data_IF_142657837668
#
_entry.id   IF_142657837668
#
_cell.length_a   1.000
_cell.length_b   1.000
_cell.length_c   1.000
_cell.angle_alpha   90.00
_cell.angle_beta   90.00
_cell.angle_gamma   90.00
#
_symmetry.space_group_name_H-M   'P 1'
#
loop_
_entity.id
_entity.type
_entity.pdbx_description
1 polymer ?
#
# COMPACT_ATOMS: atom_id res chain seq x y z
N UNK A 1 -40.12 -12.48 -26.75
CA UNK A 1 -39.89 -11.69 -25.90
C UNK A 1 -38.61 -11.84 -24.97
N UNK A 2 -37.23 -11.53 -25.48
CA UNK A 2 -36.16 -11.62 -24.48
C UNK A 2 -36.41 -10.08 -23.19
N UNK A 3 -35.87 -10.80 -21.77
CA UNK A 3 -36.02 -10.26 -20.80
C UNK A 3 -34.63 -9.46 -21.11
N UNK A 4 -35.06 -8.41 -20.38
CA UNK A 4 -34.36 -7.23 -20.37
C UNK A 4 -33.10 -7.74 -19.33
N UNK A 5 -31.56 -7.75 -19.99
CA UNK A 5 -30.53 -7.58 -19.24
C UNK A 5 -30.63 -6.39 -18.34
N UNK A 6 -30.87 -6.44 -16.80
CA UNK A 6 -30.49 -5.25 -16.11
C UNK A 6 -28.98 -5.04 -16.51
N UNK A 7 -28.30 -3.67 -16.87
CA UNK A 7 -27.22 -3.24 -17.40
C UNK A 7 -26.62 -3.45 -15.57
N UNK A 8 -25.52 -3.58 -15.56
CA UNK A 8 -24.69 -3.56 -13.74
C UNK A 8 -24.87 -2.41 -13.54
N UNK A 9 -25.57 -2.09 -12.52
CA UNK A 9 -25.46 -0.56 -11.63
C UNK A 9 -24.01 -0.10 -11.62
N UNK A 10 -23.77 0.81 -11.62
CA UNK A 10 -22.23 1.32 -11.17
C UNK A 10 -21.76 0.47 -10.50
N UNK A 11 -20.20 0.56 -10.77
CA UNK A 11 -19.20 0.26 -9.37
C UNK A 11 -19.43 0.96 -8.09
N UNK A 12 -19.62 0.11 -7.21
CA UNK A 12 -19.63 0.83 -6.01
C UNK A 12 -18.12 0.87 -5.17
N UNK A 13 -17.77 1.96 -5.04
CA UNK A 13 -16.18 1.85 -4.23
C UNK A 13 -16.27 2.53 -2.76
N UNK A 14 -17.75 1.40 -2.02
CA UNK A 14 -17.46 1.83 -0.97
C UNK A 14 -16.77 2.18 0.12
N UNK A 15 -15.74 1.15 0.26
CA UNK A 15 -14.53 1.05 1.06
C UNK A 15 -13.59 2.02 0.87
N UNK A 16 -13.51 2.64 -0.40
CA UNK A 16 -12.62 3.64 -0.92
C UNK A 16 -13.10 4.90 -0.38
N UNK A 17 -14.96 5.06 -0.40
CA UNK A 17 -15.44 6.59 -0.30
C UNK A 17 -15.70 6.65 1.35
N UNK A 18 -15.56 5.43 1.85
CA UNK A 18 -15.41 5.27 3.49
C UNK A 18 -13.93 6.35 3.72
N UNK A 19 -13.00 5.76 3.17
CA UNK A 19 -11.23 5.37 3.57
C UNK A 19 -10.92 7.09 3.44
N UNK A 20 -11.77 7.89 1.66
CA UNK A 20 -11.83 9.42 1.56
C UNK A 20 -12.92 10.14 2.65
N UNK A 21 -14.13 9.64 3.22
CA UNK A 21 -14.45 10.73 4.07
C UNK A 21 -14.00 10.81 4.94
N UNK A 22 -13.23 9.46 5.73
CA UNK A 22 -12.53 9.48 6.99
C UNK A 22 -10.95 10.48 6.70
N UNK A 23 -10.23 10.37 5.91
CA UNK A 23 -9.07 11.47 5.60
C UNK A 23 -9.84 12.92 5.62
N UNK A 24 -11.18 13.47 4.88
CA UNK A 24 -11.16 14.41 4.79
C UNK A 24 -11.83 15.27 6.50
N UNK A 25 -11.76 14.37 7.12
CA UNK A 25 -12.24 14.68 8.59
C UNK A 25 -10.58 15.10 9.27
N UNK A 26 -9.98 14.64 8.39
CA UNK A 26 -8.50 14.75 9.36
C UNK A 26 -7.57 16.23 8.94
N UNK A 27 -7.04 17.23 9.37
CA UNK A 27 -5.96 17.96 8.76
C UNK A 27 -4.47 17.56 7.87
N UNK A 28 -5.16 18.33 6.74
CA UNK A 28 -4.04 18.40 5.84
C UNK A 28 -2.47 18.23 6.04
N UNK A 29 -1.79 17.02 5.50
CA UNK A 29 -0.39 16.85 5.96
C UNK A 29 0.99 17.50 4.98
N UNK A 30 1.75 17.68 5.29
CA UNK A 30 2.94 18.65 4.47
C UNK A 30 2.91 17.12 3.68
N UNK A 31 3.27 16.87 1.83
CA UNK A 31 3.17 15.92 1.44
C UNK A 31 5.05 16.32 0.48
N UNK A 32 6.18 15.72 0.64
CA UNK A 32 7.12 15.88 -0.53
C UNK A 32 6.72 15.20 -1.64
N UNK A 33 6.65 15.70 -2.85
CA UNK A 33 6.87 14.72 -4.12
C UNK A 33 8.21 15.11 -4.86
N UNK A 34 8.53 14.22 -4.84
CA UNK A 34 10.35 13.92 -5.62
C UNK A 34 9.87 13.67 -6.85
N UNK A 35 10.57 14.81 -8.19
CA UNK A 35 10.41 14.82 -9.12
C UNK A 35 9.36 14.57 -9.82
N UNK A 36 8.23 15.71 -9.70
CA UNK A 36 6.87 15.31 -10.57
C UNK A 36 7.14 15.87 -11.82
N UNK A 37 7.27 15.51 -12.44
CA UNK A 37 7.94 15.89 -13.79
C UNK A 37 7.50 15.18 -15.25
N UNK A 38 5.95 14.89 -14.72
CA UNK A 38 5.37 14.09 -15.51
C UNK A 38 3.92 14.39 -15.25
N UNK A 39 2.73 14.52 -15.77
CA UNK A 39 1.67 14.83 -15.67
C UNK A 39 1.12 13.80 -15.02
N UNK A 40 0.79 12.65 -14.74
CA UNK A 40 0.47 11.97 -13.86
C UNK A 40 0.64 12.28 -12.14
N UNK A 41 1.97 12.00 -12.22
CA UNK A 41 2.45 12.52 -10.79
C UNK A 41 1.88 13.73 -10.07
N UNK A 42 2.28 14.50 -11.23
CA UNK A 42 1.37 16.40 -11.16
C UNK A 42 0.42 16.47 -10.60
N UNK A 43 -0.84 15.62 -11.62
CA UNK A 43 -1.81 16.21 -11.51
C UNK A 43 -2.80 15.11 -10.50
N UNK A 44 -1.93 14.00 -9.82
CA UNK A 44 -2.43 13.12 -8.31
C UNK A 44 -2.02 14.45 -6.94
N UNK A 45 -0.99 14.55 -7.28
CA UNK A 45 -0.80 16.05 -6.42
C UNK A 45 -1.59 16.99 -5.99
N UNK A 46 -2.11 17.52 -7.55
CA UNK A 46 -2.65 18.80 -7.38
C UNK A 46 -4.28 18.47 -6.77
N UNK A 47 -4.69 16.83 -7.49
CA UNK A 47 -6.51 16.35 -7.21
C UNK A 47 -5.90 16.21 -5.39
N UNK A 48 -5.03 15.38 -4.86
CA UNK A 48 -4.96 15.27 -3.46
C UNK A 48 -4.75 16.49 -2.87
N UNK A 49 -4.21 17.72 -3.43
CA UNK A 49 -4.05 18.79 -2.41
C UNK A 49 -5.65 19.42 -2.61
N UNK A 50 -6.72 19.47 -3.63
CA UNK A 50 -8.03 20.08 -3.68
C UNK A 50 -9.06 19.00 -2.90
N UNK A 51 -8.37 17.77 -2.63
CA UNK A 51 -9.31 16.92 -1.70
C UNK A 51 -9.27 17.41 -0.34
N UNK A 52 -8.03 18.15 -0.37
CA UNK A 52 -7.75 18.42 1.64
C UNK A 52 -6.77 17.51 2.32
N UNK A 53 -6.69 16.63 1.32
CA UNK A 53 -5.47 15.56 2.49
C UNK A 53 -4.00 16.23 2.05
N UNK A 54 -3.51 16.79 1.59
CA UNK A 54 -2.19 17.17 1.59
C UNK A 54 -1.93 18.35 0.84
N UNK A 55 -0.60 19.25 1.23
CA UNK A 55 -0.17 20.26 1.55
C UNK A 55 1.11 20.53 0.22
N UNK A 56 0.99 19.94 -0.68
CA UNK A 56 2.37 19.76 -1.33
C UNK A 56 4.09 20.27 -1.73
N UNK A 57 4.60 19.67 -1.30
CA UNK A 57 6.08 20.92 -1.47
C UNK A 57 6.48 19.63 -2.70
N UNK A 58 6.60 20.32 -4.05
CA UNK A 58 6.93 19.67 -5.31
C UNK A 58 8.46 19.80 -5.45
N UNK A 59 9.20 18.72 -5.53
CA UNK A 59 11.17 18.78 -5.74
C UNK A 59 11.42 18.36 -6.96
N UNK A 60 11.48 19.54 -7.56
CA UNK A 60 12.06 18.99 -9.06
C UNK A 60 12.66 20.52 -10.02
N UNK A 61 13.58 20.00 -11.12
CA UNK A 61 13.74 20.96 -11.74
C UNK A 61 12.54 22.11 -12.20
N UNK A 62 12.65 23.54 -11.22
CA UNK A 62 11.44 24.21 -11.59
C UNK A 62 11.22 24.48 -12.75
N UNK A 63 11.53 24.97 -13.72
CA UNK A 63 11.07 24.74 -15.69
C UNK A 63 10.49 23.98 -16.01
N UNK A 64 11.19 22.42 -15.52
CA UNK A 64 10.27 21.49 -16.85
C UNK A 64 8.57 21.03 -15.35
N UNK A 65 8.48 21.24 -13.94
CA UNK A 65 7.70 21.29 -13.13
C UNK A 65 6.48 22.22 -14.09
N UNK A 66 6.90 23.51 -13.99
CA UNK A 66 6.40 24.89 -14.38
C UNK A 66 5.63 24.30 -15.60
N UNK A 67 6.60 23.61 -17.01
CA UNK A 67 6.45 22.82 -18.34
C UNK A 67 5.18 22.42 -18.68
N UNK A 68 4.92 21.04 -17.17
CA UNK A 68 4.44 19.62 -16.83
C UNK A 68 2.96 20.56 -16.84
N UNK A 69 2.76 21.35 -15.95
CA UNK A 69 1.73 21.98 -14.90
C UNK A 69 1.24 23.06 -16.59
N UNK A 70 1.71 23.69 -17.10
CA UNK A 70 1.37 24.44 -18.05
C UNK A 70 0.37 23.88 -19.13
N UNK A 71 1.52 22.56 -19.42
CA UNK A 71 0.92 22.02 -20.74
C UNK A 71 0.10 20.81 -20.24
N UNK A 72 -0.25 20.62 -19.10
CA UNK A 72 -1.56 19.81 -18.39
C UNK A 72 -2.42 20.94 -17.63
N UNK A 73 -2.55 22.12 -18.06
CA UNK A 73 -3.55 22.61 -17.47
C UNK A 73 -3.89 22.77 -15.82
N UNK A 74 -2.46 22.63 -15.05
CA UNK A 74 -2.68 22.40 -13.96
C UNK A 74 -2.37 23.78 -12.54
N UNK A 75 -2.90 24.22 -11.82
CA UNK A 75 -2.74 25.26 -11.07
C UNK A 75 -1.96 24.83 -10.27
N UNK A 76 -0.68 25.16 -9.93
CA UNK A 76 0.59 25.05 -8.61
C UNK A 76 1.08 26.05 -8.19
N UNK A 77 0.36 27.21 -8.58
CA UNK A 77 0.80 28.95 -8.16
C UNK A 77 0.83 28.84 -6.70
N UNK A 78 -0.22 27.99 -5.78
CA UNK A 78 -0.01 27.60 -4.48
C UNK A 78 0.62 27.05 -3.65
N UNK A 79 1.71 26.10 -3.87
CA UNK A 79 2.76 25.16 -4.25
C UNK A 79 4.18 25.62 -3.84
N UNK A 80 4.57 25.38 -2.49
CA UNK A 80 5.89 25.21 -2.68
C UNK A 80 6.90 24.48 -3.75
N UNK A 81 7.49 24.91 -4.19
CA UNK A 81 8.25 24.48 -5.43
C UNK A 81 10.20 24.84 -4.96
N UNK A 82 10.57 23.79 -4.25
CA UNK A 82 11.97 23.33 -4.07
C UNK A 82 12.53 22.78 -5.38
N UNK A 83 13.86 23.41 -6.19
CA UNK A 83 14.41 23.21 -6.98
C UNK A 83 15.51 22.35 -6.79
N UNK A 84 15.77 21.38 -8.01
CA UNK A 84 16.63 20.25 -7.87
C UNK A 84 17.05 20.32 -9.46
N UNK A 85 18.33 19.47 -9.41
CA UNK A 85 18.91 19.41 -10.79
C UNK A 85 18.51 18.39 -11.46
N UNK A 86 18.52 17.21 -10.96
CA UNK A 86 18.18 16.11 -11.32
C UNK A 86 17.44 15.00 -10.70
N UNK A 87 16.79 13.85 -11.08
CA UNK A 87 16.11 13.01 -10.22
C UNK A 87 16.75 12.63 -8.93
N UNK A 88 17.68 12.49 -9.09
CA UNK A 88 18.43 12.07 -7.72
C UNK A 88 18.85 13.20 -6.84
N UNK A 89 18.72 13.99 -7.14
CA UNK A 89 18.99 15.49 -6.45
C UNK A 89 17.21 15.66 -5.91
N UNK A 90 16.13 15.27 -6.75
CA UNK A 90 15.24 15.69 -6.05
C UNK A 90 14.76 14.91 -4.96
N UNK A 91 15.07 13.40 -5.06
CA UNK A 91 14.98 12.10 -4.01
C UNK A 91 15.42 12.55 -2.75
N UNK A 92 16.86 13.36 -3.20
CA UNK A 92 17.42 13.85 -1.64
C UNK A 92 16.79 14.90 -0.81
N UNK A 93 16.78 16.03 -1.92
CA UNK A 93 15.84 17.03 -0.90
C UNK A 93 14.41 16.67 -0.82
N UNK A 94 13.82 16.05 -1.07
CA UNK A 94 12.73 15.52 -0.74
C UNK A 94 12.63 14.55 0.43
N UNK A 95 13.73 13.66 0.51
CA UNK A 95 13.87 12.97 1.83
C UNK A 95 14.32 14.06 2.74
N UNK A 96 15.04 15.21 2.68
CA UNK A 96 15.86 16.10 3.76
C UNK A 96 14.37 16.83 4.21
N UNK A 97 13.74 17.15 3.20
CA UNK A 97 11.92 17.92 3.47
C UNK A 97 11.66 16.92 4.78
N UNK A 98 11.43 15.81 4.88
CA UNK A 98 10.89 14.86 5.43
C UNK A 98 11.90 14.41 6.70
N UNK A 99 13.29 14.67 6.80
CA UNK A 99 13.96 14.50 7.97
C UNK A 99 13.94 15.69 8.84
N UNK A 100 13.58 16.78 8.12
CA UNK A 100 13.62 18.29 8.75
C UNK A 100 12.10 18.48 9.43
N UNK A 101 11.03 17.57 9.31
CA UNK A 101 9.54 17.36 10.03
C UNK A 101 9.12 18.66 8.90
N UNK A 102 9.41 19.01 7.39
CA UNK A 102 8.65 19.90 6.79
C UNK A 102 7.56 19.25 6.03
N UNK A 103 7.65 17.62 5.93
CA UNK A 103 6.65 16.58 5.53
C UNK A 103 6.76 15.65 6.14
N UNK A 104 5.59 15.20 6.03
CA UNK A 104 4.42 13.97 6.98
C UNK A 104 4.38 12.63 5.98
N UNK A 105 4.46 13.45 4.94
CA UNK A 105 4.75 12.16 4.00
C UNK A 105 5.28 12.30 2.34
N UNK A 106 5.82 11.30 1.51
CA UNK A 106 6.62 11.33 0.61
C UNK A 106 5.79 10.41 -0.61
N UNK A 107 6.22 11.44 -1.78
CA UNK A 107 5.73 10.84 -2.77
C UNK A 107 6.05 10.97 -4.43
N UNK A 108 6.42 9.61 -4.44
CA UNK A 108 7.06 9.33 -5.99
C UNK A 108 6.45 9.74 -7.64
N UNK A 109 7.26 10.85 -7.60
CA UNK A 109 7.09 11.23 -9.24
C UNK A 109 7.61 10.74 -10.26
N UNK A 110 8.00 11.25 -11.37
CA UNK A 110 8.39 10.19 -12.15
C UNK A 110 10.11 9.75 -12.84
N UNK A 111 10.52 9.66 -11.38
CA UNK A 111 11.47 8.87 -11.16
C UNK A 111 11.49 7.53 -10.75
N UNK A 112 12.93 7.12 -11.05
CA UNK A 112 12.85 5.22 -10.68
C UNK A 112 12.49 5.12 -9.11
N UNK A 113 12.09 4.23 -8.93
CA UNK A 113 11.69 3.76 -7.55
C UNK A 113 13.04 3.26 -6.78
N UNK A 114 13.81 2.72 -7.15
CA UNK A 114 15.11 2.66 -6.75
C UNK A 114 15.92 3.60 -6.30
N UNK A 115 16.07 5.07 -7.45
CA UNK A 115 16.74 6.28 -7.20
C UNK A 115 15.71 6.63 -5.70
N UNK A 116 14.57 6.42 -5.64
CA UNK A 116 13.79 7.12 -4.64
C UNK A 116 14.68 6.36 -3.08
N UNK A 117 14.18 4.89 -3.39
CA UNK A 117 14.39 4.15 -2.27
C UNK A 117 15.85 4.32 -1.71
N UNK A 118 17.10 4.55 -2.34
CA UNK A 118 18.04 4.30 -2.08
C UNK A 118 18.46 6.04 -1.25
N UNK A 119 17.73 7.11 -1.70
CA UNK A 119 17.96 8.21 -0.96
C UNK A 119 16.92 8.48 0.71
N UNK A 120 15.68 7.37 0.59
CA UNK A 120 15.27 7.00 1.87
C UNK A 120 15.89 6.09 2.85
N UNK A 121 16.62 4.89 2.25
CA UNK A 121 17.73 3.86 3.08
C UNK A 121 18.95 4.56 3.21
N UNK A 122 19.29 5.33 2.61
CA UNK A 122 20.64 6.38 3.22
C UNK A 122 21.33 6.54 4.31
N UNK A 123 22.19 6.00 5.23
CA UNK A 123 22.54 5.75 6.34
C UNK A 123 22.83 6.54 7.45
N UNK A 124 23.10 7.86 6.68
CA UNK A 124 23.18 9.22 7.04
C UNK A 124 21.70 10.24 6.81
N UNK A 125 21.71 10.13 5.42
CA UNK A 125 20.57 11.38 4.99
C UNK A 125 19.46 10.81 5.07
N UNK A 126 19.20 9.70 4.92
CA UNK A 126 17.79 9.05 5.38
C UNK A 126 16.96 9.72 6.02
N UNK A 127 15.67 8.45 6.27
CA UNK A 127 14.18 8.74 6.78
C UNK A 127 14.59 7.14 7.13
N UNK A 128 15.07 5.90 7.32
CA UNK A 128 14.79 4.84 7.54
C UNK A 128 14.82 4.55 9.34
N UNK A 129 13.93 4.06 9.76
CA UNK A 129 13.70 3.59 10.83
C UNK A 129 14.44 2.45 11.29
N UNK A 130 14.67 1.79 12.62
CA UNK A 130 14.95 0.28 12.91
C UNK A 130 14.26 -0.77 12.21
N UNK A 131 12.88 -0.67 12.00
CA UNK A 131 11.88 -1.76 11.21
C UNK A 131 12.02 -1.79 9.84
N UNK A 132 12.02 -3.11 9.30
CA UNK A 132 11.99 -3.52 7.50
C UNK A 132 11.04 -2.30 6.37
N UNK A 133 11.20 -1.59 5.98
CA UNK A 133 10.60 -0.93 5.17
C UNK A 133 9.75 -2.15 4.13
N UNK A 134 8.02 -2.50 4.21
CA UNK A 134 7.63 -2.92 3.15
C UNK A 134 6.32 -2.38 2.76
N UNK A 135 6.13 -3.07 1.68
CA UNK A 135 5.10 -2.10 0.57
C UNK A 135 3.51 -2.60 1.08
N UNK A 136 2.24 -2.66 1.14
CA UNK A 136 1.26 -2.91 1.68
C UNK A 136 0.33 -2.13 0.48
N UNK A 137 -0.33 -3.55 -0.55
CA UNK A 137 -1.51 -3.13 -1.26
C UNK A 137 -2.84 -2.83 -0.03
N UNK A 138 -3.45 -1.99 -0.76
CA UNK A 138 -4.94 -2.02 0.14
C UNK A 138 -6.31 -2.10 -1.20
N UNK A 139 -6.59 -3.36 -1.34
CA UNK A 139 -7.75 -3.94 -2.35
C UNK A 139 -8.89 -3.74 -1.88
N UNK A 140 -9.39 -2.46 -2.69
CA UNK A 140 -11.44 -2.86 -2.56
C UNK A 140 -11.78 -3.52 -3.69
N UNK A 141 -11.52 -5.28 -3.13
CA UNK A 141 -12.33 -6.22 -3.75
C UNK A 141 -14.07 -6.11 -3.83
N UNK A 142 -14.65 -6.15 -5.62
CA UNK A 142 -16.42 -6.18 -5.10
C UNK A 142 -16.63 -7.76 -4.92
N UNK A 143 -17.71 -7.59 -3.98
CA UNK A 143 -18.30 -8.62 -3.45
C UNK A 143 -17.58 -9.05 -1.85
N UNK A 144 -16.61 -8.78 -1.52
CA UNK A 144 -15.68 -8.57 -0.03
C UNK A 144 -15.98 -7.95 0.78
N UNK A 145 -16.43 -8.17 1.85
CA UNK A 145 -16.94 -7.16 2.84
C UNK A 145 -15.96 -6.06 3.53
N UNK A 146 -15.20 -6.25 3.44
CA UNK A 146 -13.97 -5.58 3.94
C UNK A 146 -12.77 -5.35 3.12
N UNK A 147 -12.31 -4.19 3.04
CA UNK A 147 -10.94 -4.00 2.31
C UNK A 147 -9.68 -5.31 2.49
N UNK A 148 -8.76 -5.44 1.39
CA UNK A 148 -7.94 -6.50 2.32
C UNK A 148 -6.38 -5.85 2.05
N UNK A 149 -6.04 -5.90 3.04
CA UNK A 149 -4.44 -5.50 3.02
C UNK A 149 -3.12 -6.70 2.44
N UNK A 150 -2.84 -6.80 1.31
CA UNK A 150 -2.10 -7.47 0.91
C UNK A 150 -0.49 -6.77 1.30
N UNK A 151 0.27 -8.02 1.99
CA UNK A 151 1.45 -7.66 1.98
C UNK A 151 2.54 -8.80 2.05
N UNK A 152 3.92 -8.83 1.79
CA UNK A 152 4.61 -7.77 1.05
C UNK A 152 4.99 -8.24 -0.37
N UNK A 153 3.74 -7.07 -1.76
CA UNK A 153 3.73 -7.39 -3.00
C UNK A 153 4.89 -6.80 -3.68
N UNK A 154 6.01 -5.71 -2.96
CA UNK A 154 6.18 -4.91 -4.10
C UNK A 154 7.85 -4.34 -3.70
N UNK A 155 8.07 -4.45 -2.61
CA UNK A 155 9.79 -4.09 -2.14
C UNK A 155 10.62 -5.39 -1.61
N UNK A 156 10.24 -6.19 -0.42
CA UNK A 156 10.96 -7.18 -0.74
C UNK A 156 10.62 -8.64 -0.94
N UNK A 157 11.98 -9.47 -1.99
CA UNK A 157 11.62 -10.26 -2.87
C UNK A 157 11.57 -11.52 -2.15
N UNK A 158 12.28 -11.95 -1.21
CA UNK A 158 12.18 -12.95 -0.23
C UNK A 158 12.34 -12.85 0.98
N UNK A 159 11.68 -12.52 1.81
CA UNK A 159 12.19 -11.73 3.08
C UNK A 159 12.37 -12.96 4.43
N UNK A 160 13.02 -13.13 4.69
CA UNK A 160 13.29 -13.97 5.77
C UNK A 160 12.48 -13.85 6.83
N UNK A 161 12.20 -15.00 8.08
CA UNK A 161 11.16 -14.77 9.23
C UNK A 161 11.11 -13.68 9.80
N UNK A 162 12.43 -13.48 10.15
CA UNK A 162 12.91 -12.06 11.16
C UNK A 162 12.46 -10.80 10.25
N UNK A 163 12.37 -10.33 9.01
CA UNK A 163 11.81 -9.53 8.49
C UNK A 163 10.25 -9.27 8.37
N UNK A 164 9.91 -10.76 8.40
CA UNK A 164 8.25 -10.75 7.93
C UNK A 164 7.87 -10.60 9.41
N UNK A 165 8.18 -10.33 10.42
CA UNK A 165 7.49 -9.96 11.47
C UNK A 165 7.62 -8.16 11.60
N UNK A 166 8.86 -7.66 11.29
CA UNK A 166 8.80 -6.47 10.39
C UNK A 166 7.86 -5.76 9.59
N UNK A 167 7.32 -6.48 8.85
CA UNK A 167 6.45 -6.63 7.19
C UNK A 167 5.31 -7.16 7.89
N UNK A 168 5.00 -7.85 9.06
CA UNK A 168 3.75 -8.10 9.34
C UNK A 168 3.10 -6.63 10.58
N UNK A 169 3.98 -6.44 11.40
CA UNK A 169 3.95 -5.04 12.32
C UNK A 169 3.45 -4.08 11.80
N UNK A 170 4.24 -3.73 10.08
CA UNK A 170 3.65 -2.37 9.47
C UNK A 170 2.03 -2.75 8.95
N UNK A 171 1.53 -3.98 8.93
CA UNK A 171 0.25 -3.73 7.81
C UNK A 171 -0.74 -3.83 8.92
N UNK A 172 -0.33 -4.47 10.09
CA UNK A 172 -1.39 -4.63 11.57
C UNK A 172 -1.15 -2.86 11.87
N UNK A 173 -0.20 -1.99 11.73
CA UNK A 173 -0.19 -0.42 12.29
C UNK A 173 -1.00 -0.42 11.09
N UNK A 174 -1.06 -0.10 10.01
CA UNK A 174 -1.67 0.00 9.08
C UNK A 174 -3.74 -0.03 9.00
N UNK A 175 -3.60 -1.16 9.04
CA UNK A 175 -4.87 -1.83 9.41
C UNK A 175 -5.61 -0.88 10.43
N UNK A 176 -4.96 -0.87 11.67
CA UNK A 176 -5.57 0.37 12.73
C UNK A 176 -5.57 1.41 12.52
N UNK A 177 -4.66 2.30 11.58
CA UNK A 177 -4.61 3.61 11.36
C UNK A 177 -5.94 3.48 10.19
N UNK A 178 -6.12 2.46 9.31
CA UNK A 178 -7.58 2.86 8.62
C UNK A 178 -9.07 2.17 9.47
N UNK A 179 -9.08 2.17 10.61
CA UNK A 179 -9.92 1.95 11.45
C UNK A 179 -10.76 0.58 11.68
N UNK A 180 -9.62 -0.03 10.78
CA UNK A 180 -10.39 -1.77 10.82
C UNK A 180 -10.39 -2.31 12.31
N UNK A 181 -11.98 -2.30 13.23
CA UNK A 181 -12.42 -2.57 14.18
C UNK A 181 -11.36 -3.73 15.28
N UNK A 182 -11.24 -4.87 14.06
CA UNK A 182 -10.29 -5.84 14.49
C UNK A 182 -9.61 -6.44 13.41
N UNK A 183 -8.59 -6.55 14.03
CA UNK A 183 -7.37 -7.07 12.18
C UNK A 183 -7.13 -8.33 12.56
N UNK A 184 -7.25 -9.17 11.53
CA UNK A 184 -7.15 -10.43 11.88
C UNK A 184 -6.20 -10.84 9.94
N UNK A 185 -5.30 -11.33 10.46
CA UNK A 185 -4.04 -11.71 9.69
C UNK A 185 -4.12 -13.16 9.11
N UNK A 186 -3.96 -13.49 7.93
CA UNK A 186 -3.98 -14.98 7.57
C UNK A 186 -2.66 -14.79 7.00
N UNK A 187 -1.79 -15.65 7.63
CA UNK A 187 0.05 -16.08 7.16
C UNK A 187 -0.41 -17.29 5.97
N UNK A 188 -0.04 -16.69 4.48
CA UNK A 188 -0.68 -17.48 3.53
C UNK A 188 0.45 -18.51 3.21
N UNK A 189 0.29 -19.37 2.84
CA UNK A 189 0.95 -20.52 2.13
C UNK A 189 0.27 -21.49 1.09
N UNK A 190 0.78 -22.34 0.88
CA UNK A 190 -0.32 -23.42 -0.29
C UNK A 190 -1.24 -24.38 0.34
N UNK A 191 -1.17 -24.36 1.53
CA UNK A 191 -1.41 -25.30 2.69
C UNK A 191 -1.63 -24.95 3.77
N UNK A 192 -2.73 -25.55 4.62
CA UNK A 192 -3.17 -25.24 5.93
C UNK A 192 -2.26 -26.08 7.27
N UNK A 193 -1.83 -26.82 6.36
CA UNK A 193 -1.13 -27.79 7.26
C UNK A 193 0.78 -27.52 7.25
N UNK A 194 1.26 -27.50 8.70
CA UNK A 194 2.87 -27.83 9.02
C UNK A 194 3.23 -28.58 8.03
N UNK A 195 4.39 -28.09 7.03
CA UNK A 195 5.03 -29.47 6.21
C UNK A 195 6.25 -29.02 6.03
N UNK A 196 7.61 -29.84 6.20
CA UNK A 196 8.82 -28.94 6.20
C UNK A 196 9.78 -28.75 4.77
N UNK A 197 8.88 -29.47 3.61
CA UNK A 197 9.10 -29.74 2.17
C UNK A 197 8.64 -28.39 2.19
N UNK A 198 7.70 -27.16 2.63
CA UNK A 198 6.69 -26.29 2.14
C UNK A 198 7.79 -25.17 3.16
N UNK A 199 8.69 -24.51 3.23
CA UNK A 199 8.91 -23.58 4.18
C UNK A 199 8.33 -22.15 4.56
N UNK A 200 7.59 -21.87 3.83
CA UNK A 200 6.44 -21.20 3.89
C UNK A 200 5.15 -21.45 5.08
N UNK A 201 5.24 -22.59 5.27
CA UNK A 201 4.22 -23.66 6.18
C UNK A 201 5.01 -23.14 7.30
N UNK A 202 5.96 -23.49 7.67
CA UNK A 202 7.10 -23.74 8.92
C UNK A 202 6.99 -21.99 9.37
N UNK A 203 7.71 -21.04 8.46
CA UNK A 203 7.25 -20.01 9.18
C UNK A 203 6.15 -18.78 9.35
N UNK A 204 5.02 -19.84 8.97
CA UNK A 204 3.46 -19.38 8.79
C UNK A 204 3.69 -19.36 10.70
N UNK A 205 4.05 -20.82 10.92
CA UNK A 205 3.24 -21.51 12.67
C UNK A 205 4.77 -20.57 13.61
N UNK A 206 6.00 -20.45 13.02
CA UNK A 206 6.86 -19.76 13.70
C UNK A 206 6.20 -18.33 14.44
N UNK A 207 5.72 -17.62 12.88
CA UNK A 207 5.13 -16.32 12.93
C UNK A 207 3.74 -16.46 14.24
N UNK A 208 2.75 -16.89 14.13
CA UNK A 208 2.26 -17.50 14.77
C UNK A 208 2.31 -17.21 16.14
N UNK A 209 3.30 -18.14 16.90
CA UNK A 209 4.58 -18.60 17.98
C UNK A 209 4.94 -17.18 18.74
N UNK A 210 5.18 -16.82 17.46
CA UNK A 210 5.98 -14.95 17.88
C UNK A 210 4.92 -14.35 18.48
N UNK A 211 3.63 -14.15 17.70
CA UNK A 211 2.32 -13.62 18.08
C UNK A 211 1.63 -13.78 19.31
N UNK A 212 1.84 -15.32 19.98
CA UNK A 212 1.36 -15.66 21.40
C UNK A 212 2.48 -15.17 22.28
N UNK A 213 3.95 -14.61 22.13
CA UNK A 213 4.75 -14.80 22.67
C UNK A 213 4.77 -12.68 22.76
N UNK A 214 3.51 -12.18 22.34
CA UNK A 214 4.09 -11.30 22.35
C UNK A 214 4.85 -10.19 21.35
N UNK A 215 5.76 -10.74 20.84
CA UNK A 215 6.80 -10.34 19.90
C UNK A 215 6.07 -9.93 18.56
N UNK A 216 5.16 -10.00 17.88
CA UNK A 216 3.91 -9.76 17.42
C UNK A 216 2.83 -8.78 18.04
N UNK A 217 2.30 -7.36 17.83
CA UNK A 217 0.85 -7.48 18.33
C UNK A 217 0.25 -6.63 17.73
N UNK A 218 -1.20 -6.43 18.28
CA UNK A 218 -2.32 -5.81 17.55
C UNK A 218 -3.27 -6.07 16.40
N UNK A 219 -3.44 -7.52 16.54
CA UNK A 219 -3.91 -8.52 15.56
C UNK A 219 -4.10 -9.74 15.99
N UNK A 220 -5.08 -10.64 15.90
CA UNK A 220 -5.84 -12.02 15.47
C UNK A 220 -4.32 -12.58 14.61
N UNK A 221 -4.07 -13.95 14.94
CA UNK A 221 -2.81 -13.76 13.31
C UNK A 221 -3.47 -15.56 13.24
N UNK A 222 -2.96 -15.91 12.53
CA UNK A 222 -3.12 -17.77 12.40
C UNK A 222 -2.61 -17.83 10.81
N UNK A 223 -2.19 -19.23 11.00
CA UNK A 223 -1.41 -19.62 9.80
C UNK A 223 -0.64 -20.93 9.67
N UNK A 224 -0.46 -21.71 8.46
CA UNK A 224 -0.56 -21.39 7.41
C UNK A 224 -1.81 -21.25 6.99
N UNK A 225 -2.59 -20.71 6.37
CA UNK A 225 -3.95 -20.85 5.74
C UNK A 225 -3.90 -20.53 3.67
N UNK A 226 -4.55 -21.32 3.49
CA UNK A 226 -4.58 -20.66 1.87
C UNK A 226 -5.47 -20.10 1.47
N UNK A 227 -5.53 -19.13 0.53
CA UNK A 227 -6.14 -17.85 -0.01
C UNK A 227 -7.52 -17.97 0.36
N UNK A 228 -8.03 -19.27 -0.12
CA UNK A 228 -9.40 -19.72 0.12
C UNK A 228 -10.06 -20.01 1.57
N UNK A 229 -9.31 -20.51 2.19
CA UNK A 229 -9.44 -20.23 3.94
C UNK A 229 -9.47 -19.45 4.11
N UNK A 230 -8.28 -18.78 3.89
CA UNK A 230 -8.59 -17.19 4.89
C UNK A 230 -9.65 -15.98 4.64
N UNK A 231 -9.82 -16.27 3.49
CA UNK A 231 -11.18 -15.41 3.33
C UNK A 231 -12.40 -15.75 3.12
N UNK A 232 -12.71 -17.08 2.87
CA UNK A 232 -14.01 -17.93 2.38
C UNK A 232 -14.59 -18.61 4.21
N UNK A 233 -15.91 -17.89 5.21
CA UNK A 233 -15.86 -18.66 5.73
C UNK A 233 -16.51 -19.83 5.23
N UNK A 234 -17.08 -20.75 3.86
CA UNK A 234 -17.67 -21.48 3.25
C UNK A 234 -16.34 -22.52 2.86
N UNK A 235 -15.35 -22.02 2.82
CA UNK A 235 -13.98 -22.87 2.77
C UNK A 235 -13.42 -23.25 4.18
N UNK A 236 -13.06 -22.41 5.19
CA UNK A 236 -12.48 -22.75 6.11
C UNK A 236 -14.00 -23.93 6.63
N UNK A 237 -14.74 -23.81 6.50
CA UNK A 237 -15.59 -24.50 7.00
C UNK A 237 -15.98 -25.97 6.87
N UNK A 238 -15.97 -26.63 5.12
CA UNK A 238 -15.44 -27.46 4.61
C UNK A 238 -14.16 -28.44 5.10
N UNK A 239 -13.15 -27.95 5.26
CA UNK A 239 -11.85 -28.18 5.71
C UNK A 239 -11.94 -28.17 7.26
N UNK A 240 -12.91 -27.74 8.17
CA UNK A 240 -12.87 -28.13 9.67
C UNK A 240 -11.80 -27.15 9.90
N UNK A 241 -11.37 -25.68 9.68
CA UNK A 241 -10.37 -25.32 10.25
C UNK A 241 -11.13 -24.37 10.99
N UNK A 242 -10.84 -24.29 12.78
CA UNK A 242 -11.06 -23.90 13.49
C UNK A 242 -9.68 -22.76 13.87
N UNK A 243 -10.37 -21.44 13.87
CA UNK A 243 -9.56 -20.57 13.96
C UNK A 243 -10.16 -19.09 14.11
N UNK A 244 -9.64 -18.01 14.22
CA UNK A 244 -10.37 -17.22 14.85
C UNK A 244 -9.99 -15.84 13.39
N UNK A 245 -9.44 -16.58 12.74
CA UNK A 245 -9.20 -15.75 11.48
C UNK A 245 -9.39 -16.29 10.14
N UNK A 246 -9.76 -17.32 10.48
CA UNK A 246 -9.98 -18.35 8.94
C UNK A 246 -11.60 -18.24 8.32
N UNK A 247 -11.15 -17.76 6.69
CA UNK A 247 -12.54 -17.10 6.52
C UNK A 247 -12.89 -15.64 6.38
N UNK A 248 -12.17 -14.97 7.18
CA UNK A 248 -12.66 -13.85 8.19
C UNK A 248 -11.13 -12.50 8.07
N UNK A 249 -10.26 -12.88 7.17
CA UNK A 249 -8.54 -12.13 7.21
C UNK A 249 -9.02 -10.68 6.42
N UNK A 250 -8.53 -10.03 6.70
CA UNK A 250 -8.53 -8.56 6.58
C UNK A 250 -6.75 -8.17 5.90
N UNK A 251 -5.92 -9.03 6.46
CA UNK A 251 -4.71 -8.64 6.42
C UNK A 251 -4.20 -10.13 5.99
N UNK A 252 -3.52 -10.14 4.40
CA UNK A 252 -2.59 -11.48 4.20
C UNK A 252 -0.94 -11.35 3.91
N UNK A 253 -0.54 -11.68 4.82
CA UNK A 253 1.18 -11.76 4.82
C UNK A 253 0.94 -12.84 3.49
N UNK A 254 2.00 -12.56 2.54
CA UNK A 254 2.49 -13.55 1.54
C UNK A 254 3.67 -14.49 1.14
N UNK A 255 3.92 -15.46 0.85
CA UNK A 255 5.14 -16.20 1.53
C UNK A 255 6.52 -15.38 0.85
N UNK A 256 6.26 -14.55 -0.28
CA UNK A 256 7.03 -13.63 -0.93
C UNK A 256 6.39 -13.07 -1.85
N UNK A 257 7.52 -11.80 -2.61
CA UNK A 257 6.96 -10.79 -3.65
C UNK A 257 6.17 -11.47 -5.16
N UNK A 258 6.94 -12.60 -5.54
CA UNK A 258 6.01 -12.98 -6.60
C UNK A 258 4.75 -13.28 -5.71
N UNK A 259 4.03 -14.11 -5.62
CA UNK A 259 3.37 -14.48 -4.74
C UNK A 259 2.27 -13.16 -4.70
N UNK A 260 2.57 -12.48 -3.82
CA UNK A 260 2.39 -11.09 -3.68
C UNK A 260 1.62 -10.13 -4.58
N UNK A 261 2.94 -9.89 -5.74
CA UNK A 261 2.50 -9.45 -6.62
C UNK A 261 1.37 -9.95 -7.69
N UNK A 262 1.53 -11.39 -7.93
CA UNK A 262 0.83 -12.28 -8.77
C UNK A 262 -1.02 -12.16 -8.09
N UNK A 263 -1.09 -11.93 -6.82
CA UNK A 263 -2.01 -12.07 -6.16
C UNK A 263 -2.77 -10.86 -6.61
N UNK A 264 -2.03 -9.50 -5.85
CA UNK A 264 -2.92 -8.36 -6.14
C UNK A 264 -2.95 -7.80 -7.55
N UNK A 265 -2.26 -8.68 -8.67
CA UNK A 265 -2.68 -8.07 -10.18
C UNK A 265 -3.97 -9.10 -10.60
N UNK A 266 -3.85 -9.67 -10.06
CA UNK A 266 -5.18 -10.76 -10.17
C UNK A 266 -6.34 -10.48 -9.84
N UNK A 267 -6.21 -9.47 -8.49
CA UNK A 267 -7.55 -9.19 -8.23
C UNK A 267 -7.74 -7.35 -8.85
N UNK A 268 -6.79 -6.99 -9.53
CA UNK A 268 -7.45 -5.93 -9.96
C UNK A 268 -7.55 -6.38 -11.47
N UNK A 269 -7.08 -7.21 -11.98
CA UNK A 269 -7.14 -7.23 -13.41
C UNK A 269 -8.60 -8.19 -14.05
N UNK A 270 -8.39 -9.34 -13.05
CA UNK A 270 -9.70 -10.20 -13.41
C UNK A 270 -10.83 -10.24 -12.65
N UNK A 271 -10.68 -9.89 -11.40
CA UNK A 271 -11.67 -9.46 -9.71
C UNK A 271 -11.94 -7.85 -10.51
N UNK A 272 -11.57 -7.12 -10.97
CA UNK A 272 -11.96 -6.07 -10.85
C UNK A 272 -11.65 -4.75 -9.38
N UNK A 273 -10.62 -5.05 -8.51
CA UNK A 273 -10.62 -4.37 -7.46
C UNK A 273 -9.75 -3.29 -7.40
N UNK A 274 -9.86 -1.99 -7.10
CA UNK A 274 -9.20 -1.10 -7.00
C UNK A 274 -8.05 -1.23 -5.89
N UNK A 275 -6.32 -0.95 -6.30
CA UNK A 275 -5.75 -0.90 -5.30
C UNK A 275 -5.11 0.01 -5.18
N UNK A 276 -4.66 0.65 -3.92
CA UNK A 276 -4.19 1.72 -3.52
C UNK A 276 -2.45 1.30 -2.87
N UNK A 277 -1.50 1.43 -3.12
CA UNK A 277 -0.20 1.25 -2.45
C UNK A 277 0.25 2.27 -1.79
N UNK A 278 0.74 1.63 -0.98
CA UNK A 278 1.63 2.23 0.61
C UNK A 278 2.91 1.63 0.88
N UNK A 279 3.97 2.75 0.93
CA UNK A 279 5.53 1.90 2.02
C UNK A 279 5.71 2.15 3.22
N UNK A 280 5.62 1.32 3.94
CA UNK A 280 6.07 1.48 5.27
C UNK A 280 7.10 1.14 5.66
N UNK A 281 7.44 1.29 7.50
CA UNK A 281 8.75 1.12 7.79
C UNK A 281 9.78 2.28 8.03
N UNK A 282 9.49 3.58 6.81
CA UNK A 282 10.66 4.72 7.43
C UNK A 282 9.29 5.47 8.16
N UNK A 283 10.50 6.51 8.64
CA UNK A 283 9.78 7.53 9.26
C UNK A 283 8.40 8.19 8.80
N UNK A 284 8.11 8.54 7.56
CA UNK A 284 7.12 8.33 6.97
C UNK A 284 6.38 7.61 5.87
N UNK A 285 4.92 7.49 6.13
CA UNK A 285 4.23 6.65 4.46
C UNK A 285 5.05 7.64 3.61
N UNK A 286 5.14 6.53 2.68
CA UNK A 286 5.56 6.77 0.95
C UNK A 286 4.68 6.41 0.05
N UNK A 287 4.14 7.21 -0.79
CA UNK A 287 3.08 7.02 -1.67
C UNK A 287 3.66 6.67 -3.08
N UNK A 288 4.08 5.31 -3.71
CA UNK A 288 4.75 4.94 -4.93
C UNK A 288 3.50 4.96 -6.28
N UNK A 289 3.33 5.93 -6.86
CA UNK A 289 3.07 5.96 -8.04
C UNK A 289 3.45 4.85 -9.03
N UNK A 290 2.55 3.72 -9.67
CA UNK A 290 3.07 3.24 -10.42
C UNK A 290 2.69 3.59 -12.11
N UNK A 291 3.24 4.05 -13.07
CA UNK A 291 3.02 3.89 -14.68
C UNK A 291 2.29 3.15 -15.82
N UNK A 292 2.19 2.21 -14.98
CA UNK A 292 0.98 1.20 -15.18
C UNK A 292 -0.39 1.48 -14.66
N UNK A 293 -0.70 2.15 -13.72
CA UNK A 293 -1.86 2.82 -13.33
C UNK A 293 -2.16 4.21 -14.08
N UNK A 294 -2.51 3.54 -15.10
CA UNK A 294 -2.75 3.81 -16.44
C UNK A 294 -4.64 4.05 -16.13
N UNK A 295 -5.40 5.42 -15.34
CA UNK A 295 -6.46 5.62 -16.41
C UNK A 295 -7.34 4.80 -16.83
N UNK A 296 -7.66 3.33 -16.25
CA UNK A 296 -8.64 2.71 -17.30
C UNK A 296 -9.78 2.94 -15.87
N UNK A 297 -10.38 3.94 -15.14
CA UNK A 297 -11.05 4.16 -14.46
C UNK A 297 -11.97 4.97 -14.24
N UNK A 298 -11.21 6.67 -15.32
CA UNK A 298 -11.52 7.61 -15.61
C UNK A 298 -13.31 8.07 -16.62
N UNK A 299 -13.30 7.09 -17.51
CA UNK A 299 -13.91 7.22 -18.38
C UNK A 299 -15.27 5.61 -18.25
N UNK A 300 -16.09 5.67 -17.25
CA UNK A 300 -17.48 5.17 -17.13
C UNK A 300 -18.70 5.71 -16.06
#
# INVERSE_FOLDING_TARGET
MPEDAAQPTGRRHEKYDRLITAAQRMPAIGMAVAHPCDTVSLESAVEAAKMGFVKPILVGPAARVRAVAKEAGLDIAGFELVSSEHSHDSAAKAVALVKAGKAEALMKGSLHTDELMAAVVARETGIRTARRISHCFIMDVPGHADALIITDAAVNIAPTLEEKVDILQNAIDLARALGAPEVRVAILSAMETVNPKVPSTVEAAALCKMADRGQITGALIDGPLALDNAISPDAAAIKHIVSPVAGRANVLLVPDLEAGNMLAKSLSFLAGADAAGIVLGARVPIVLTSRADSRSEEHT
#
